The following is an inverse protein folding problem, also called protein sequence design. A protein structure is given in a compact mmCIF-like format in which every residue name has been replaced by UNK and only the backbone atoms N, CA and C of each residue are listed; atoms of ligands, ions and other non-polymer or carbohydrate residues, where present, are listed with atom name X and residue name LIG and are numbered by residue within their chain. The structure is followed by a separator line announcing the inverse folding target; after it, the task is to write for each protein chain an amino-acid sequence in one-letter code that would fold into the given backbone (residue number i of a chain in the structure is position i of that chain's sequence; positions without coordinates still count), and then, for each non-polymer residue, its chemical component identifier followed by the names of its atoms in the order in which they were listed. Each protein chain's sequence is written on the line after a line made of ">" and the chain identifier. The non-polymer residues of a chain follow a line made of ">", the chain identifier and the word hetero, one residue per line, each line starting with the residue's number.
data_IF_134189439603
#
_entry.id   IF_134189439603
#
_cell.length_a   1.000
_cell.length_b   1.000
_cell.length_c   1.000
_cell.angle_alpha   90.00
_cell.angle_beta   90.00
_cell.angle_gamma   90.00
#
_symmetry.space_group_name_H-M   'P 1'
#
loop_
_entity.id
_entity.type
_entity.pdbx_description
1 polymer ?
#
# COMPACT_ATOMS: atom_id res chain seq x y z
N UNK A 1 -0.71 12.97 0.59
CA UNK A 1 -0.13 13.30 -1.19
C UNK A 1 -1.03 11.94 -1.85
N UNK A 2 -1.48 12.57 -3.22
CA UNK A 2 -2.12 11.40 -4.26
C UNK A 2 -0.84 10.86 -4.87
N UNK A 3 -1.53 9.53 -5.19
CA UNK A 3 -0.39 8.90 -6.48
C UNK A 3 -1.32 8.23 -7.33
N UNK A 4 -1.01 8.00 -8.55
CA UNK A 4 -2.35 7.36 -9.81
C UNK A 4 -1.62 6.36 -9.63
N UNK A 5 -3.04 5.52 -10.41
CA UNK A 5 -2.35 4.37 -11.15
C UNK A 5 -1.23 4.18 -11.99
N UNK A 6 -1.24 4.88 -12.72
CA UNK A 6 -0.49 4.47 -13.90
C UNK A 6 1.09 5.26 -13.64
N UNK A 7 1.44 5.73 -12.32
CA UNK A 7 2.98 5.87 -11.99
C UNK A 7 3.42 4.45 -11.18
N UNK A 8 2.48 3.97 -10.32
CA UNK A 8 3.01 2.84 -10.04
C UNK A 8 3.46 1.65 -11.34
N UNK A 9 2.33 1.23 -12.44
CA UNK A 9 2.43 0.47 -13.46
C UNK A 9 3.70 1.09 -14.53
N UNK A 10 4.21 2.39 -13.96
CA UNK A 10 5.92 2.55 -14.58
C UNK A 10 6.70 2.14 -14.16
N UNK A 11 6.49 2.62 -12.65
CA UNK A 11 7.45 1.97 -11.64
C UNK A 11 7.52 0.29 -12.09
N UNK A 12 6.65 -0.32 -11.49
CA UNK A 12 6.94 -2.10 -11.99
C UNK A 12 7.40 -2.66 -12.63
N UNK A 13 7.23 -1.76 -14.01
CA UNK A 13 7.50 -2.21 -15.35
C UNK A 13 9.11 -1.85 -15.20
N UNK A 14 9.28 -0.49 -14.43
CA UNK A 14 11.22 -0.76 -15.03
C UNK A 14 11.57 -1.39 -13.63
N UNK A 15 11.35 -1.91 -13.05
CA UNK A 15 11.59 -2.44 -11.76
C UNK A 15 11.47 -3.97 -11.98
N UNK A 16 10.77 -4.63 -13.14
CA UNK A 16 10.80 -5.63 -13.34
C UNK A 16 11.43 -5.77 -15.15
N UNK A 17 11.53 -4.49 -15.59
CA UNK A 17 12.83 -4.79 -16.84
C UNK A 17 13.82 -4.55 -16.38
N UNK A 18 14.59 -3.94 -15.15
CA UNK A 18 15.73 -3.49 -15.15
C UNK A 18 16.64 -2.25 -16.46
N UNK A 19 15.41 -1.50 -16.98
CA UNK A 19 15.91 -1.25 -18.12
C UNK A 19 14.88 -0.47 -18.73
N UNK A 20 14.79 1.09 -18.87
CA UNK A 20 14.30 1.95 -19.30
C UNK A 20 13.54 1.76 -20.51
N UNK A 21 14.46 1.50 -21.53
CA UNK A 21 14.15 1.59 -23.09
C UNK A 21 12.99 0.30 -23.07
N UNK A 22 13.11 -0.67 -22.37
CA UNK A 22 12.36 -2.45 -22.47
C UNK A 22 11.14 -1.77 -21.68
N UNK A 23 11.58 -1.12 -20.78
CA UNK A 23 10.05 -0.98 -20.02
C UNK A 23 9.08 0.16 -21.03
N UNK A 24 9.67 1.06 -21.18
CA UNK A 24 9.14 1.93 -22.63
C UNK A 24 8.60 1.15 -23.29
N UNK A 25 9.21 0.48 -24.16
CA UNK A 25 8.27 -0.47 -25.62
C UNK A 25 7.32 -1.69 -24.61
N UNK A 26 7.43 -1.95 -23.74
CA UNK A 26 6.48 -2.69 -22.95
C UNK A 26 5.16 -2.01 -22.54
N UNK A 27 5.42 -0.55 -22.55
CA UNK A 27 4.14 0.02 -21.90
C UNK A 27 3.80 1.11 -23.26
N UNK A 28 4.32 1.20 -24.73
CA UNK A 28 4.21 1.31 -25.65
C UNK A 28 4.16 3.04 -25.57
N UNK A 29 5.28 3.51 -24.79
CA UNK A 29 5.26 4.77 -24.91
C UNK A 29 7.01 5.14 -25.31
N UNK A 30 7.48 6.04 -25.13
CA UNK A 30 8.73 6.76 -25.24
C UNK A 30 9.48 6.92 -24.17
N UNK A 31 10.32 6.72 -23.75
CA UNK A 31 11.55 6.40 -22.87
C UNK A 31 11.75 7.94 -21.89
N UNK A 32 11.78 8.83 -22.60
CA UNK A 32 11.77 10.34 -21.77
C UNK A 32 10.77 10.81 -20.95
N UNK A 33 9.57 10.44 -20.93
CA UNK A 33 7.93 10.52 -20.27
C UNK A 33 8.49 9.73 -19.04
N UNK A 34 8.80 8.50 -19.35
CA UNK A 34 8.79 7.62 -18.44
C UNK A 34 10.07 7.38 -17.46
N UNK A 35 10.87 7.52 -18.00
CA UNK A 35 12.46 8.61 -17.59
C UNK A 35 12.01 9.99 -16.16
N UNK A 36 10.75 10.89 -16.74
CA UNK A 36 10.50 11.81 -15.65
C UNK A 36 9.81 11.53 -14.96
N UNK A 37 8.83 10.25 -15.33
CA UNK A 37 8.11 9.80 -14.02
C UNK A 37 8.03 9.22 -12.96
N UNK A 38 8.81 8.41 -13.46
CA UNK A 38 10.33 7.65 -11.98
C UNK A 38 10.72 8.74 -11.61
N UNK A 39 11.35 9.52 -12.21
CA UNK A 39 12.19 10.69 -11.37
C UNK A 39 10.93 11.81 -10.19
N UNK A 40 10.25 12.16 -10.70
CA UNK A 40 9.05 12.91 -10.21
C UNK A 40 8.27 11.99 -9.28
N UNK A 41 8.37 10.74 -9.28
CA UNK A 41 7.49 9.75 -7.89
C UNK A 41 9.08 9.62 -7.00
N UNK A 42 9.86 9.30 -7.49
CA UNK A 42 11.24 9.14 -6.24
C UNK A 42 11.51 10.87 -5.47
N UNK A 43 11.17 11.91 -6.08
CA UNK A 43 10.94 13.63 -5.81
C UNK A 43 10.06 13.35 -4.49
N UNK A 44 8.78 12.83 -5.20
CA UNK A 44 7.22 13.34 -4.12
C UNK A 44 7.58 12.06 -3.20
N UNK A 45 8.29 10.64 -3.21
CA UNK A 45 8.25 10.30 -2.20
C UNK A 45 9.55 10.05 -1.35
N UNK A 46 10.46 11.59 -1.50
CA UNK A 46 11.52 11.80 -0.86
C UNK A 46 12.92 10.85 -1.02
N UNK A 47 12.55 9.83 -1.73
CA UNK A 47 13.57 8.49 -1.50
C UNK A 47 13.60 7.93 -2.72
N UNK A 48 15.24 7.44 -2.81
CA UNK A 48 15.79 6.63 -4.60
C UNK A 48 15.31 5.32 -4.67
N UNK A 49 14.50 4.91 -5.38
CA UNK A 49 13.47 3.52 -5.50
C UNK A 49 14.64 2.93 -6.94
N UNK A 50 15.61 3.55 -7.68
CA UNK A 50 16.50 2.92 -8.74
C UNK A 50 17.67 3.43 -8.31
N UNK A 51 18.88 2.73 -8.55
CA UNK A 51 20.31 2.73 -8.65
C UNK A 51 20.57 3.11 -9.75
N UNK A 52 21.07 3.81 -10.47
CA UNK A 52 21.71 4.00 -12.31
C UNK A 52 22.63 4.40 -12.33
N UNK A 53 23.59 3.30 -12.70
CA UNK A 53 24.73 3.52 -13.14
C UNK A 53 25.22 3.44 -14.67
N UNK A 54 26.44 2.90 -14.57
CA UNK A 54 27.02 2.42 -16.17
C UNK A 54 26.90 1.23 -16.37
N UNK A 55 26.61 0.51 -15.39
CA UNK A 55 26.00 -1.25 -15.21
C UNK A 55 24.74 -1.35 -16.01
N UNK A 56 23.77 -0.81 -15.36
CA UNK A 56 22.54 -0.59 -15.90
C UNK A 56 21.58 0.24 -14.78
N UNK A 57 20.49 -0.34 -14.68
CA UNK A 57 19.21 -0.01 -13.06
C UNK A 57 19.66 -1.20 -12.23
N UNK A 58 19.49 -0.95 -10.89
CA UNK A 58 19.04 -1.70 -10.03
C UNK A 58 18.10 -1.17 -9.00
N UNK A 59 17.42 -2.41 -8.16
CA UNK A 59 16.55 -1.50 -7.13
C UNK A 59 17.44 -1.40 -5.89
N UNK A 60 17.06 -0.29 -5.08
CA UNK A 60 16.87 -0.21 -3.87
C UNK A 60 16.45 -0.71 -2.75
N UNK A 61 17.05 -0.98 -1.55
CA UNK A 61 16.05 -1.25 -0.75
C UNK A 61 14.62 -0.63 -0.15
N UNK A 62 14.13 0.54 -0.39
CA UNK A 62 12.92 1.08 -0.55
C UNK A 62 12.28 0.64 -2.30
N UNK A 63 13.13 0.91 -3.01
CA UNK A 63 12.43 -0.07 -4.74
C UNK A 63 12.02 -1.51 -4.24
N UNK A 64 12.81 -2.44 -3.46
CA UNK A 64 12.27 -3.68 -3.76
C UNK A 64 11.02 -3.89 -2.59
N UNK A 65 10.86 -3.26 -1.73
CA UNK A 65 9.79 -3.04 -0.81
C UNK A 65 8.49 -2.42 -1.64
N UNK A 66 8.89 -1.09 -2.51
CA UNK A 66 7.77 -0.62 -3.43
C UNK A 66 7.33 -1.73 -4.09
N UNK A 67 8.10 -2.30 -4.98
CA UNK A 67 7.83 -3.16 -6.05
C UNK A 67 7.01 -4.29 -5.44
N UNK A 68 7.10 -4.72 -4.36
CA UNK A 68 6.68 -6.13 -3.70
C UNK A 68 5.18 -5.35 -3.47
N UNK A 69 5.13 -4.41 -2.67
CA UNK A 69 3.83 -4.02 -2.25
C UNK A 69 2.61 -3.64 -3.48
N UNK A 70 3.42 -2.61 -4.69
CA UNK A 70 2.80 -2.30 -5.72
C UNK A 70 2.02 -3.34 -6.59
N UNK A 71 2.98 -4.58 -7.12
CA UNK A 71 2.24 -5.20 -7.61
C UNK A 71 1.08 -6.33 -7.08
N UNK A 72 1.35 -6.41 -5.25
CA UNK A 72 0.06 -6.78 -5.08
C UNK A 72 -1.43 -5.68 -5.15
N UNK A 73 -1.03 -5.03 -5.12
CA UNK A 73 -2.10 -3.68 -5.05
C UNK A 73 -2.68 -3.33 -6.47
N UNK A 74 -1.72 -3.62 -7.18
CA UNK A 74 -2.01 -3.42 -9.18
C UNK A 74 -2.44 -4.90 -9.51
N UNK A 75 -2.20 -6.15 -9.01
CA UNK A 75 -2.90 -7.75 -9.17
C UNK A 75 -4.36 -7.62 -8.73
N UNK A 76 -4.97 -7.00 -7.33
CA UNK A 76 -6.17 -6.38 -6.78
C UNK A 76 -6.85 -5.68 -7.47
N UNK A 77 -6.37 -4.85 -7.89
CA UNK A 77 -7.08 -3.65 -9.43
C UNK A 77 -7.30 -4.51 -10.51
N UNK A 78 -6.21 -5.46 -11.23
CA UNK A 78 -6.66 -5.97 -12.61
C UNK A 78 -7.79 -7.19 -12.25
N UNK A 79 -7.23 -7.96 -11.13
CA UNK A 79 -8.70 -9.28 -10.71
C UNK A 79 -9.80 -8.47 -10.68
N UNK A 80 -10.10 -7.36 -10.39
CA UNK A 80 -11.51 -6.54 -10.25
C UNK A 80 -12.03 -5.93 -11.52
N UNK A 81 -11.03 -5.73 -12.21
CA UNK A 81 -11.25 -5.55 -13.55
C UNK A 81 -11.64 -6.33 -14.61
N UNK A 82 -11.27 -7.39 -13.70
CA UNK A 82 -11.61 -8.93 -14.80
C UNK A 82 -13.07 -9.01 -14.72
N UNK A 83 -13.76 -8.74 -13.46
CA UNK A 83 -15.40 -8.99 -13.46
C UNK A 83 -16.17 -8.46 -14.16
N UNK A 84 -16.92 -9.30 -14.84
CA UNK A 84 -17.72 -9.00 -15.63
C UNK A 84 -19.19 -7.74 -15.45
N UNK A 85 -19.10 -6.77 -15.96
CA UNK A 85 -19.59 -5.67 -15.46
C UNK A 85 -19.01 -4.70 -14.89
N UNK A 86 -18.06 -5.12 -14.00
CA UNK A 86 -17.25 -4.25 -12.93
C UNK A 86 -17.14 -2.52 -13.50
N UNK A 87 -17.37 -1.63 -12.42
CA UNK A 87 -17.05 -0.27 -13.03
C UNK A 87 -15.42 -0.14 -13.28
N UNK A 88 -14.64 0.64 -14.38
CA UNK A 88 -13.65 0.89 -14.09
C UNK A 88 -13.30 1.71 -12.37
N UNK A 89 -11.82 1.00 -12.01
CA UNK A 89 -11.50 1.09 -10.73
C UNK A 89 -10.07 2.08 -10.81
N UNK A 90 -10.40 3.52 -9.92
CA UNK A 90 -9.26 3.91 -10.05
C UNK A 90 -8.64 3.95 -8.98
N UNK A 91 -7.62 3.52 -8.17
CA UNK A 91 -6.57 3.54 -7.10
C UNK A 91 -5.92 4.79 -6.69
N UNK A 92 -6.56 5.29 -5.30
CA UNK A 92 -5.46 6.41 -5.04
C UNK A 92 -4.59 5.92 -3.60
N UNK A 93 -3.19 5.98 -3.78
CA UNK A 93 -2.47 6.25 -2.50
C UNK A 93 -2.61 7.62 -1.86
N UNK A 94 -2.27 7.05 -0.95
CA UNK A 94 -2.09 8.68 0.14
C UNK A 94 -1.50 8.12 1.51
N UNK A 95 -0.93 9.17 2.04
CA UNK A 95 -0.05 8.99 3.30
C UNK A 95 -0.62 8.36 4.39
N UNK A 96 -0.06 7.77 5.44
CA UNK A 96 -0.50 7.66 6.76
C UNK A 96 -1.58 8.85 7.39
N UNK A 97 -2.61 8.56 7.69
CA UNK A 97 -4.00 9.37 8.04
C UNK A 97 -4.29 10.49 7.06
N UNK A 98 -4.27 10.39 6.19
CA UNK A 98 -4.98 11.10 5.07
C UNK A 98 -5.96 10.33 3.85
N UNK A 99 -6.41 9.13 4.58
CA UNK A 99 -7.34 8.03 4.60
C UNK A 99 -9.16 8.47 4.54
N UNK A 100 -9.37 9.07 5.71
CA UNK A 100 -10.58 9.46 5.78
C UNK A 100 -10.89 10.45 5.08
N UNK A 101 -9.86 11.55 4.99
CA UNK A 101 -10.20 12.50 4.29
C UNK A 101 -10.77 12.47 2.75
N UNK A 102 -9.76 11.25 2.12
CA UNK A 102 -10.36 11.70 0.80
C UNK A 102 -11.93 11.28 0.47
N UNK A 103 -12.61 9.94 0.64
CA UNK A 103 -13.60 9.86 0.77
C UNK A 103 -14.96 10.72 1.30
N UNK A 104 -14.54 11.59 2.07
CA UNK A 104 -15.23 12.96 2.72
C UNK A 104 -15.17 14.13 2.03
N UNK A 105 -14.15 14.07 1.02
CA UNK A 105 -14.22 15.20 -0.13
C UNK A 105 -14.18 14.96 -1.20
N UNK A 106 -14.81 13.45 -1.23
CA UNK A 106 -15.47 13.31 -2.48
C UNK A 106 -14.70 12.44 -3.46
N UNK A 107 -12.76 12.36 -2.90
CA UNK A 107 -11.81 11.83 -3.89
C UNK A 107 -11.63 11.04 -4.30
N UNK A 108 -12.80 9.77 -2.98
CA UNK A 108 -12.30 8.71 -3.25
C UNK A 108 -14.25 7.75 -2.80
N UNK A 109 -14.58 6.42 -3.33
CA UNK A 109 -16.12 6.46 -2.64
C UNK A 109 -15.84 5.59 -1.64
N UNK A 110 -14.76 4.75 -1.85
CA UNK A 110 -14.60 3.83 -0.33
C UNK A 110 -13.06 3.75 -0.58
N UNK A 111 -12.50 3.96 0.87
CA UNK A 111 -11.08 3.70 1.60
C UNK A 111 -10.91 2.53 2.44
N UNK A 112 -9.32 2.26 2.63
CA UNK A 112 -8.89 1.29 3.47
C UNK A 112 -8.08 2.32 4.64
N UNK A 113 -8.95 2.43 5.94
CA UNK A 113 -8.50 2.91 6.97
C UNK A 113 -8.37 1.72 8.25
N UNK A 114 -7.60 2.40 9.38
CA UNK A 114 -7.01 1.70 10.47
C UNK A 114 -7.30 2.17 11.64
N UNK A 115 -8.04 1.30 12.47
CA UNK A 115 -8.28 1.31 14.01
C UNK A 115 -7.28 1.43 14.31
N UNK A 116 -6.59 2.40 16.32
CA UNK A 116 -7.65 3.62 16.20
C UNK A 116 -6.89 4.80 15.41
N UNK A 117 -5.82 4.62 14.49
CA UNK A 117 -5.56 5.69 13.84
C UNK A 117 -6.52 6.75 12.97
N UNK A 118 -7.50 6.02 12.48
CA UNK A 118 -8.28 6.57 11.41
C UNK A 118 -9.69 7.17 12.11
N UNK A 119 -9.88 8.52 11.98
CA UNK A 119 -11.10 8.84 12.30
C UNK A 119 -12.36 8.30 11.61
N UNK A 120 -13.11 7.12 12.25
CA UNK A 120 -14.15 6.82 11.19
C UNK A 120 -15.65 7.59 11.38
N UNK A 121 -15.49 8.58 11.80
CA UNK A 121 -17.05 9.24 12.22
C UNK A 121 -17.62 9.29 11.28
N UNK A 122 -18.98 9.09 10.49
CA UNK A 122 -19.51 9.16 9.54
C UNK A 122 -19.62 8.33 8.30
N UNK A 123 -18.83 7.22 8.45
CA UNK A 123 -18.60 5.94 7.60
C UNK A 123 -19.10 5.13 8.06
N UNK A 124 -19.71 4.30 6.96
CA UNK A 124 -20.49 2.83 6.94
C UNK A 124 -18.51 2.19 7.28
N UNK A 125 -18.78 1.02 8.05
CA UNK A 125 -17.12 0.42 8.33
C UNK A 125 -17.72 -1.15 8.10
N UNK A 126 -16.57 -1.84 7.63
CA UNK A 126 -16.82 -3.21 7.44
C UNK A 126 -15.15 -3.47 7.99
N UNK A 127 -15.00 -4.56 9.24
CA UNK A 127 -13.58 -4.97 9.30
C UNK A 127 -12.98 -5.95 8.55
N UNK A 128 -12.40 -5.46 7.68
CA UNK A 128 -11.16 -6.40 7.45
C UNK A 128 -10.07 -7.84 7.58
N UNK A 129 -9.11 -6.97 8.66
CA UNK A 129 -8.11 -8.01 9.20
C UNK A 129 -8.37 -7.53 10.51
N UNK A 130 -7.28 -7.94 11.38
CA UNK A 130 -6.92 -7.42 12.95
C UNK A 130 -5.86 -8.15 12.94
N UNK A 131 -4.76 -7.08 12.69
CA UNK A 131 -3.03 -7.11 13.27
C UNK A 131 -3.07 -7.31 14.26
N UNK A 132 -2.23 -7.79 14.91
CA UNK A 132 -1.93 -8.40 16.21
C UNK A 132 -0.59 -7.79 16.52
N UNK A 133 -0.33 -6.81 18.08
CA UNK A 133 0.87 -6.35 18.51
C UNK A 133 2.02 -7.10 18.02
N UNK A 134 2.63 -5.61 17.94
CA UNK A 134 4.05 -6.17 17.99
C UNK A 134 4.91 -5.23 19.05
N UNK A 135 6.29 -5.67 19.57
CA UNK A 135 7.19 -4.83 20.37
C UNK A 135 8.44 -4.86 19.60
N UNK A 136 9.33 -3.93 18.82
CA UNK A 136 10.15 -3.74 18.87
C UNK A 136 11.30 -3.55 20.04
N UNK A 137 12.18 -4.68 19.80
CA UNK A 137 13.45 -4.61 20.52
C UNK A 137 14.89 -4.27 20.33
N UNK A 138 15.50 -3.81 20.36
CA UNK A 138 17.48 -4.14 20.12
C UNK A 138 17.76 -5.33 20.11
N UNK A 139 18.60 -5.50 18.87
CA UNK A 139 18.65 -6.81 18.49
C UNK A 139 19.46 -7.85 19.79
N UNK A 140 19.90 -6.73 20.42
CA UNK A 140 20.84 -7.74 21.72
C UNK A 140 20.08 -7.16 23.21
N UNK A 141 18.90 -7.29 22.62
CA UNK A 141 17.88 -7.36 24.21
C UNK A 141 17.75 -8.13 24.14
N UNK A 142 17.52 -9.14 25.66
CA UNK A 142 17.36 -10.81 26.42
C UNK A 142 16.42 -11.01 25.34
N UNK A 143 14.88 -10.59 25.63
CA UNK A 143 13.53 -10.62 24.71
C UNK A 143 13.65 -10.96 23.69
N UNK A 144 14.78 -10.43 22.33
CA UNK A 144 14.80 -10.31 21.07
C UNK A 144 15.02 -12.32 20.93
N UNK A 145 15.56 -12.12 21.72
CA UNK A 145 15.84 -13.90 21.40
C UNK A 145 14.71 -15.06 21.45
N UNK A 146 13.67 -14.79 22.34
CA UNK A 146 12.48 -15.33 22.23
C UNK A 146 11.06 -15.85 21.44
N UNK A 147 11.18 -16.84 21.15
CA UNK A 147 10.46 -16.95 19.92
C UNK A 147 8.88 -16.68 20.04
N UNK A 148 7.98 -16.28 21.77
CA UNK A 148 6.84 -15.70 22.09
C UNK A 148 7.27 -15.43 23.63
N UNK A 149 6.61 -14.23 23.92
CA UNK A 149 6.38 -13.26 24.62
C UNK A 149 4.78 -13.00 25.25
N UNK A 150 4.86 -12.82 26.73
CA UNK A 150 3.20 -12.45 27.32
C UNK A 150 3.42 -11.11 27.02
N UNK A 151 2.02 -10.71 27.48
CA UNK A 151 1.96 -9.38 27.82
C UNK A 151 2.53 -8.45 28.81
N UNK A 152 2.48 -9.18 29.63
CA UNK A 152 3.01 -8.82 31.09
C UNK A 152 4.56 -8.83 30.90
N UNK A 153 5.36 -9.31 30.38
CA UNK A 153 6.68 -9.48 30.28
C UNK A 153 7.16 -8.31 29.06
N UNK A 154 6.45 -8.13 28.10
CA UNK A 154 6.53 -6.62 27.38
C UNK A 154 6.16 -5.57 27.82
N UNK A 155 5.38 -5.42 28.65
CA UNK A 155 4.97 -4.59 29.47
C UNK A 155 5.83 -3.77 30.73
N UNK A 156 6.79 -4.75 31.22
CA UNK A 156 7.77 -4.46 32.22
C UNK A 156 9.26 -3.82 31.61
N UNK A 157 9.00 -3.75 30.60
CA UNK A 157 10.39 -3.12 29.68
C UNK A 157 10.02 -1.76 29.60
N UNK A 158 10.92 -0.98 30.42
CA UNK A 158 10.60 0.29 30.22
C UNK A 158 10.88 0.97 28.94
N UNK A 159 10.33 2.25 28.92
CA UNK A 159 10.46 2.81 27.44
C UNK A 159 10.01 2.05 26.15
N UNK A 160 9.74 0.71 26.31
CA UNK A 160 9.60 -0.27 25.11
C UNK A 160 8.07 0.94 24.24
N UNK A 161 8.44 0.63 22.93
CA UNK A 161 7.41 1.21 22.00
C UNK A 161 6.34 -0.50 21.68
N UNK A 162 5.86 -0.22 21.95
CA UNK A 162 4.26 -1.80 21.96
C UNK A 162 3.60 -0.58 20.98
N UNK A 163 3.50 -1.23 19.57
CA UNK A 163 2.57 -1.08 18.52
C UNK A 163 1.25 -1.32 19.33
N UNK A 164 0.21 -0.63 18.83
CA UNK A 164 -1.21 -1.06 19.19
C UNK A 164 -1.91 -2.02 18.18
N UNK A 165 -2.61 -3.00 18.74
CA UNK A 165 -3.72 -3.35 17.90
C UNK A 165 -4.21 -2.79 16.75
N UNK A 166 -3.92 -3.61 15.86
CA UNK A 166 -4.58 -2.35 14.56
C UNK A 166 -5.70 -3.31 14.21
N UNK A 167 -6.81 -2.80 13.78
CA UNK A 167 -7.70 -3.46 13.09
C UNK A 167 -7.89 -2.36 11.92
N UNK A 168 -7.42 -3.12 10.86
CA UNK A 168 -7.64 -3.01 9.20
C UNK A 168 -9.29 -2.70 8.90
N UNK A 169 -9.45 -1.74 8.31
CA UNK A 169 -11.19 -1.40 8.03
C UNK A 169 -11.55 -1.38 6.93
N UNK A 170 -12.78 -1.50 5.70
CA UNK A 170 -13.30 -0.75 4.90
C UNK A 170 -14.21 0.21 5.15
N UNK A 171 -13.96 1.23 4.96
CA UNK A 171 -14.61 2.70 5.20
C UNK A 171 -15.44 3.31 3.86
N UNK A 172 -16.81 4.02 3.98
CA UNK A 172 -17.40 4.52 2.88
C UNK A 172 -18.36 5.18 3.79
N UNK A 173 -18.50 6.65 2.74
CA UNK A 173 -19.82 7.61 3.31
C UNK A 173 -20.87 6.62 3.82
N UNK A 174 -21.88 7.25 4.66
CA UNK A 174 -23.34 6.66 4.89
C UNK A 174 -23.94 7.16 3.88
N UNK A 175 -23.68 7.93 2.87
CA UNK A 175 -24.54 8.30 1.74
C UNK A 175 -24.52 7.70 0.51
N UNK A 176 -23.14 6.78 0.17
CA UNK A 176 -22.55 5.98 -0.53
C UNK A 176 -23.06 5.06 -1.38
N UNK A 177 -23.63 5.23 -2.82
CA UNK A 177 -23.61 4.38 -3.58
C UNK A 177 -23.59 2.94 -4.32
N UNK A 178 -22.18 2.82 -3.68
CA UNK A 178 -21.20 1.95 -4.48
C UNK A 178 -20.63 0.43 -3.74
N UNK A 179 -21.73 -0.41 -3.20
CA UNK A 179 -22.03 -1.73 -3.02
C UNK A 179 -21.15 -2.55 -3.45
N UNK A 180 -20.65 -2.37 -4.72
CA UNK A 180 -19.67 -2.71 -6.21
C UNK A 180 -18.84 -2.42 -6.06
N UNK A 181 -18.37 -1.42 -5.45
CA UNK A 181 -16.97 -1.19 -5.02
C UNK A 181 -16.49 -1.78 -3.84
N UNK A 182 -17.31 -1.82 -3.24
CA UNK A 182 -17.28 -2.42 -1.30
C UNK A 182 -16.91 -4.09 -1.96
N UNK A 183 -17.73 -4.07 -2.76
CA UNK A 183 -17.59 -5.76 -2.96
C UNK A 183 -16.68 -6.43 -3.50
N UNK A 184 -16.04 -5.36 -4.32
CA UNK A 184 -14.53 -5.43 -5.43
C UNK A 184 -13.41 -5.43 -4.30
N UNK A 185 -13.65 -4.11 -3.37
CA UNK A 185 -12.51 -4.22 -2.45
C UNK A 185 -12.39 -5.29 -1.35
N UNK A 186 -14.00 -6.32 -1.13
CA UNK A 186 -13.68 -7.46 -0.23
C UNK A 186 -12.97 -8.47 -1.10
N UNK A 187 -13.01 -9.02 -2.41
CA UNK A 187 -12.27 -9.88 -3.34
C UNK A 187 -10.80 -9.04 -3.47
N UNK A 188 -10.47 -8.32 -3.29
CA UNK A 188 -8.96 -7.27 -3.48
C UNK A 188 -8.26 -7.82 -2.00
N UNK A 189 -9.27 -7.22 -0.67
CA UNK A 189 -8.63 -7.23 0.87
C UNK A 189 -8.86 -8.58 1.14
N UNK A 190 -9.33 -9.93 0.19
CA UNK A 190 -9.26 -11.25 0.33
C UNK A 190 -7.49 -11.39 0.04
N UNK A 191 -6.78 -10.83 0.57
CA UNK A 191 -5.15 -11.09 0.04
C UNK A 191 -4.53 -11.99 0.22
N UNK A 192 -4.62 -13.05 -0.15
CA UNK A 192 -3.73 -14.55 0.43
C UNK A 192 -4.69 -14.67 1.74
N UNK A 193 -5.68 -15.48 1.72
CA UNK A 193 -6.13 -16.74 2.57
C UNK A 193 -5.50 -17.74 1.71
N UNK A 194 -4.20 -18.20 2.06
CA UNK A 194 -3.62 -19.48 2.25
C UNK A 194 -3.42 -19.92 3.12
N UNK A 195 -3.37 -21.04 4.23
CA UNK A 195 -2.97 -21.44 5.30
C UNK A 195 -0.95 -21.78 4.82
#
# INVERSE_FOLDING_TARGET
>A
MIWKPRELRYFVTVAEELHFGRAAKRLGIAQPPLSRAIRQLEQRLGVRLLDRDRRGVALTEPGRVLLREAKVALDAVTAAAAEPGAPPVDVLLCEVGEQAGLPRDGQADVAIMHRPFDDLAGFDTEDLVVEGQVAILPAAHPLAAREQLTLAEVSDVPDLPIAPEVTTVLGWPASSRSPAVAALVRSAAGLYKNP
#
